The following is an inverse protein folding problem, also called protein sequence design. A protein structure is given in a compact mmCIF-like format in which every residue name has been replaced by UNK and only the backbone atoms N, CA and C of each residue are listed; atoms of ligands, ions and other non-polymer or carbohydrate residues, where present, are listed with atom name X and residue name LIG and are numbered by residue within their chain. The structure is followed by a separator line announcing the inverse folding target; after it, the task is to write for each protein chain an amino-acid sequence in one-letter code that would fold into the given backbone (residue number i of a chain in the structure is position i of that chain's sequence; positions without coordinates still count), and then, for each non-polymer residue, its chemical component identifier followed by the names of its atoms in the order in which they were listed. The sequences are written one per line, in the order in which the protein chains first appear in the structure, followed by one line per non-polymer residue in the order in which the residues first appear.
data_IF_278809245695
#
_entry.id   IF_278809245695
#
_cell.length_a   1.000
_cell.length_b   1.000
_cell.length_c   1.000
_cell.angle_alpha   90.00
_cell.angle_beta   90.00
_cell.angle_gamma   90.00
#
_symmetry.space_group_name_H-M   'P 1'
#
loop_
_entity.id
_entity.type
_entity.pdbx_description
1 polymer ?
#
# COMPACT_ATOMS: atom_id res chain seq x y z
N UNK A 1 30.68 -18.57 -15.43
CA UNK A 1 30.23 -18.60 -14.00
C UNK A 1 31.01 -18.68 -13.04
N UNK A 2 32.35 -18.16 -12.99
CA UNK A 2 33.15 -17.54 -12.42
C UNK A 2 33.13 -15.73 -12.20
N UNK A 3 32.56 -15.82 -13.54
CA UNK A 3 32.44 -14.51 -14.01
C UNK A 3 31.14 -13.18 -13.43
N UNK A 4 30.30 -14.05 -13.24
CA UNK A 4 28.67 -14.04 -12.90
C UNK A 4 28.87 -14.05 -11.04
N UNK A 5 29.40 -14.66 -10.49
CA UNK A 5 29.64 -14.62 -8.82
C UNK A 5 30.13 -13.14 -8.47
N UNK A 6 31.71 -13.14 -9.29
CA UNK A 6 32.28 -11.77 -9.13
C UNK A 6 31.59 -10.35 -9.04
N UNK A 7 30.98 -10.40 -10.10
CA UNK A 7 29.86 -9.64 -10.67
C UNK A 7 28.99 -9.35 -9.52
N UNK A 8 28.58 -10.05 -9.19
CA UNK A 8 27.03 -9.82 -7.91
C UNK A 8 27.76 -9.77 -6.71
N UNK A 9 28.99 -10.23 -6.23
CA UNK A 9 29.34 -10.09 -4.98
C UNK A 9 30.19 -8.95 -5.16
N UNK A 10 30.57 -8.02 -6.20
CA UNK A 10 31.13 -6.91 -6.60
C UNK A 10 29.57 -5.49 -5.96
N UNK A 11 28.67 -6.20 -6.47
CA UNK A 11 27.52 -4.78 -6.70
C UNK A 11 26.99 -4.77 -5.20
N UNK A 12 26.98 -6.27 -4.52
CA UNK A 12 26.42 -6.14 -3.40
C UNK A 12 27.42 -5.50 -2.25
N UNK A 13 28.73 -6.04 -1.97
CA UNK A 13 29.70 -5.05 -1.92
C UNK A 13 30.08 -3.71 -1.92
N UNK A 14 29.48 -3.39 -2.78
CA UNK A 14 29.31 -1.87 -2.95
C UNK A 14 28.14 -1.13 -2.32
N UNK A 15 27.27 -1.77 -1.61
CA UNK A 15 26.04 -1.33 -0.86
C UNK A 15 26.41 -1.90 1.01
N UNK A 16 27.48 -1.88 0.85
CA UNK A 16 28.10 -2.78 2.29
C UNK A 16 27.18 -4.36 2.77
N UNK A 17 27.08 -5.27 1.61
CA UNK A 17 26.58 -6.49 2.01
C UNK A 17 27.79 -7.77 1.12
N UNK A 18 27.62 -8.65 2.74
CA UNK A 18 29.15 -9.70 1.98
C UNK A 18 27.83 -11.18 1.66
N UNK A 19 28.20 -11.74 0.86
CA UNK A 19 27.56 -12.83 0.23
C UNK A 19 28.08 -14.22 0.95
N UNK A 20 27.67 -15.08 1.79
CA UNK A 20 27.87 -16.00 3.00
C UNK A 20 28.94 -14.98 4.14
N UNK A 21 28.52 -14.03 4.29
CA UNK A 21 28.74 -12.84 5.26
C UNK A 21 28.36 -13.65 6.74
N UNK A 22 28.94 -13.12 7.91
CA UNK A 22 28.23 -12.96 9.64
C UNK A 22 27.45 -11.55 9.78
N UNK A 23 27.15 -11.15 8.88
CA UNK A 23 25.90 -10.06 9.66
C UNK A 23 24.70 -10.51 9.56
N UNK A 24 23.71 -10.39 10.26
CA UNK A 24 22.29 -10.70 10.11
C UNK A 24 22.15 -10.23 8.48
N UNK A 25 22.36 -8.68 8.25
CA UNK A 25 21.31 -8.88 6.20
C UNK A 25 22.77 -9.37 5.43
N UNK A 26 23.98 -10.31 5.85
CA UNK A 26 24.55 -11.03 5.12
C UNK A 26 23.49 -11.75 4.39
N UNK A 27 23.86 -12.22 3.25
CA UNK A 27 22.77 -13.03 2.31
C UNK A 27 23.59 -14.28 2.61
N UNK A 28 22.69 -15.46 2.63
CA UNK A 28 23.59 -16.88 2.19
C UNK A 28 23.46 -17.08 1.42
N UNK A 29 24.16 -17.85 0.73
CA UNK A 29 23.73 -18.84 -0.82
C UNK A 29 24.02 -19.89 -1.12
N UNK A 30 22.88 -20.62 -1.11
CA UNK A 30 22.73 -22.14 -1.19
C UNK A 30 22.67 -22.78 -2.61
N UNK A 31 22.55 -21.88 -4.09
CA UNK A 31 22.37 -22.54 -5.28
C UNK A 31 23.27 -21.11 -5.96
N UNK A 32 24.53 -21.72 -6.76
CA UNK A 32 25.29 -21.45 -7.80
C UNK A 32 24.73 -20.86 -9.02
N UNK A 33 23.40 -21.54 -9.11
CA UNK A 33 22.71 -20.98 -10.15
C UNK A 33 21.98 -19.26 -9.78
N UNK A 34 21.33 -18.76 -8.12
CA UNK A 34 21.65 -17.70 -8.00
C UNK A 34 22.39 -16.38 -8.57
N UNK A 35 24.03 -16.55 -8.87
CA UNK A 35 24.28 -15.35 -9.29
C UNK A 35 23.82 -15.17 -11.03
N UNK A 36 23.42 -16.04 -11.71
CA UNK A 36 23.01 -15.55 -13.19
C UNK A 36 21.55 -15.34 -13.39
N UNK A 37 20.85 -15.55 -12.49
CA UNK A 37 19.03 -15.76 -11.86
C UNK A 37 19.34 -14.30 -11.43
N UNK A 38 19.77 -13.66 -10.41
CA UNK A 38 19.96 -12.08 -10.17
C UNK A 38 20.24 -11.45 -11.45
N UNK A 39 21.46 -11.24 -11.85
CA UNK A 39 21.79 -10.90 -13.06
C UNK A 39 20.35 -10.72 -14.58
N UNK A 40 20.73 -11.32 -14.57
CA UNK A 40 19.38 -11.57 -16.06
C UNK A 40 17.86 -11.19 -15.00
N UNK A 41 17.67 -11.46 -14.31
CA UNK A 41 16.29 -11.10 -13.80
C UNK A 41 15.83 -10.35 -12.77
N UNK A 42 17.08 -9.87 -12.51
CA UNK A 42 17.33 -8.54 -10.90
C UNK A 42 16.05 -8.63 -10.35
N UNK A 43 15.30 -7.66 -9.41
CA UNK A 43 14.36 -7.55 -8.57
C UNK A 43 13.51 -8.89 -8.83
N UNK A 44 13.14 -9.37 -10.30
CA UNK A 44 12.61 -10.37 -9.94
C UNK A 44 13.15 -11.57 -9.76
N UNK A 45 14.16 -11.72 -10.65
CA UNK A 45 14.90 -13.11 -10.08
C UNK A 45 15.94 -13.01 -8.64
N UNK A 46 16.31 -11.84 -8.02
CA UNK A 46 16.36 -12.18 -6.72
C UNK A 46 15.31 -12.36 -6.00
N UNK A 47 13.88 -12.04 -5.74
CA UNK A 47 12.76 -12.45 -4.98
C UNK A 47 12.58 -14.05 -5.39
N UNK A 48 12.28 -14.12 -6.51
CA UNK A 48 12.15 -16.09 -6.82
C UNK A 48 12.97 -16.81 -6.28
N UNK A 49 14.24 -16.57 -6.49
CA UNK A 49 15.67 -17.10 -5.94
C UNK A 49 15.23 -17.30 -4.27
N UNK A 50 14.76 -16.56 -3.96
CA UNK A 50 14.43 -16.39 -2.48
C UNK A 50 13.34 -16.97 -2.21
N UNK A 51 12.36 -17.02 -2.90
CA UNK A 51 11.26 -17.99 -3.05
C UNK A 51 11.44 -19.50 -3.19
N UNK A 52 11.79 -19.82 -3.81
CA UNK A 52 12.86 -21.06 -4.51
C UNK A 52 14.02 -21.70 -2.89
N UNK A 53 14.37 -20.91 -1.80
CA UNK A 53 15.06 -21.30 -0.93
C UNK A 53 16.88 -21.36 -1.78
N UNK A 54 17.29 -20.40 -2.62
CA UNK A 54 18.16 -20.26 -3.26
C UNK A 54 19.26 -19.90 -2.38
N UNK A 55 18.80 -18.93 -1.52
CA UNK A 55 19.78 -17.77 -0.59
C UNK A 55 18.63 -17.63 0.41
N UNK A 56 19.18 -17.52 1.76
CA UNK A 56 18.77 -16.96 2.65
C UNK A 56 19.32 -15.72 3.50
N UNK A 57 18.50 -15.01 4.46
CA UNK A 57 18.91 -13.65 5.22
C UNK A 57 18.17 -14.06 6.45
N UNK A 58 18.97 -13.33 7.47
CA UNK A 58 18.38 -13.18 8.52
C UNK A 58 17.41 -12.38 9.17
N UNK A 59 17.99 -10.92 8.69
CA UNK A 59 17.57 -9.62 8.92
C UNK A 59 17.47 -9.03 7.35
N UNK A 60 16.26 -9.85 6.28
CA UNK A 60 15.93 -9.04 4.92
C UNK A 60 15.54 -8.31 5.19
N UNK A 61 14.79 -7.85 5.78
CA UNK A 61 14.44 -5.96 5.96
C UNK A 61 15.87 -4.85 5.90
N UNK A 62 16.41 -5.21 6.86
CA UNK A 62 18.02 -4.82 6.68
C UNK A 62 18.33 -5.34 5.23
N UNK A 63 18.51 -6.28 4.86
CA UNK A 63 19.10 -6.21 3.64
C UNK A 63 18.67 -5.43 2.29
N UNK A 64 17.06 -5.58 2.40
CA UNK A 64 16.31 -4.26 1.60
C UNK A 64 16.87 -2.85 1.67
N UNK A 65 16.85 -2.67 3.11
CA UNK A 65 17.51 -1.32 3.22
C UNK A 65 18.66 -0.58 2.84
N UNK A 66 19.54 -1.68 3.52
CA UNK A 66 20.87 -1.29 2.92
C UNK A 66 21.06 -1.10 0.94
N UNK A 67 20.56 -2.65 0.71
CA UNK A 67 20.30 -2.12 -0.83
C UNK A 67 20.17 -0.89 -1.50
N UNK A 68 18.67 -0.34 -1.07
CA UNK A 68 18.26 0.90 -1.31
C UNK A 68 18.85 2.03 -1.15
N UNK A 69 19.18 2.38 0.09
CA UNK A 69 20.35 3.12 0.42
C UNK A 69 21.56 3.51 -0.05
N UNK A 70 21.98 2.10 0.00
CA UNK A 70 23.00 2.31 -1.10
C UNK A 70 23.01 2.65 -2.59
N UNK A 71 21.73 2.77 -3.13
CA UNK A 71 21.30 3.00 -4.70
C UNK A 71 22.00 1.89 -5.89
N UNK A 72 21.60 0.71 -5.00
CA UNK A 72 22.15 -0.66 -5.81
C UNK A 72 21.97 -0.59 -7.44
N UNK A 73 20.64 0.32 -7.76
CA UNK A 73 19.70 0.30 -9.10
C UNK A 73 20.20 1.25 -10.18
N UNK A 74 21.29 1.85 -9.30
CA UNK A 74 22.20 3.29 -9.95
C UNK A 74 23.15 2.72 -10.86
N UNK A 75 24.02 1.42 -9.81
CA UNK A 75 24.55 0.66 -10.04
C UNK A 75 24.64 -0.14 -10.97
N UNK A 76 23.45 -1.08 -11.54
CA UNK A 76 23.33 -1.27 -12.55
C UNK A 76 22.73 -1.18 -13.56
N UNK A 77 24.12 -0.74 -14.35
CA UNK A 77 24.00 -0.47 -16.01
C UNK A 77 23.29 -0.92 -17.12
N UNK A 78 23.05 -2.55 -16.76
CA UNK A 78 22.49 -3.23 -17.73
C UNK A 78 21.15 -2.78 -18.23
N UNK A 79 20.65 -2.30 -19.38
CA UNK A 79 19.02 -2.04 -19.64
C UNK A 79 19.01 -3.84 -19.97
N UNK A 80 17.86 -4.62 -19.47
CA UNK A 80 17.12 -5.94 -20.33
C UNK A 80 16.29 -5.07 -21.04
N UNK A 81 16.54 -6.16 -22.44
CA UNK A 81 15.03 -6.14 -23.39
C UNK A 81 13.55 -5.82 -22.84
N UNK A 82 13.54 -7.42 -22.09
CA UNK A 82 12.03 -7.21 -21.26
C UNK A 82 11.82 -6.37 -20.34
N UNK A 83 12.89 -5.34 -19.54
CA UNK A 83 12.26 -4.06 -19.11
C UNK A 83 12.11 -3.02 -19.83
N UNK A 84 12.52 -2.80 -21.71
CA UNK A 84 12.09 -2.18 -22.22
C UNK A 84 10.71 -2.46 -22.76
N UNK A 85 10.61 -3.59 -23.14
CA UNK A 85 9.28 -3.83 -23.73
C UNK A 85 8.00 -3.94 -22.70
N UNK A 86 8.36 -4.20 -21.13
CA UNK A 86 7.76 -3.50 -19.79
C UNK A 86 7.15 -2.18 -20.20
N UNK A 87 8.16 -1.23 -20.12
CA UNK A 87 8.09 0.08 -20.04
C UNK A 87 7.05 0.51 -21.62
N UNK A 88 7.51 0.17 -22.63
CA UNK A 88 6.88 0.08 -23.65
C UNK A 88 5.04 -0.32 -23.32
N UNK A 89 5.00 -0.89 -23.18
CA UNK A 89 3.66 -2.24 -22.99
C UNK A 89 2.71 -1.17 -21.37
N UNK A 90 3.60 -0.84 -21.22
CA UNK A 90 2.67 0.53 -19.65
C UNK A 90 2.26 1.93 -20.60
N UNK A 91 3.25 2.29 -21.21
CA UNK A 91 2.93 3.24 -21.90
C UNK A 91 1.48 3.39 -22.97
N UNK A 92 1.57 2.09 -23.85
CA UNK A 92 0.43 2.38 -24.59
C UNK A 92 -0.75 1.32 -24.04
N UNK A 93 -0.89 0.58 -23.41
CA UNK A 93 -1.61 0.14 -22.67
C UNK A 93 -2.14 0.65 -21.19
N UNK A 94 -3.39 0.84 -21.41
CA UNK A 94 -4.05 1.38 -19.56
C UNK A 94 -4.39 -0.04 -18.83
N UNK A 95 -3.35 -0.54 -18.02
CA UNK A 95 -3.59 -1.24 -17.39
C UNK A 95 -4.39 -1.50 -16.01
N UNK A 96 -4.65 -0.26 -15.75
CA UNK A 96 -6.02 0.00 -14.63
C UNK A 96 -7.37 0.19 -15.56
N UNK A 97 -7.62 -0.39 -16.83
CA UNK A 97 -9.03 -0.02 -16.85
C UNK A 97 -10.20 -0.54 -16.24
N UNK A 98 -11.45 -0.44 -16.46
CA UNK A 98 -12.76 -1.05 -15.34
C UNK A 98 -12.47 -2.20 -15.67
N UNK A 99 -12.36 -3.16 -16.59
CA UNK A 99 -12.90 -4.16 -16.58
C UNK A 99 -11.63 -5.20 -16.12
N UNK A 100 -10.28 -4.64 -16.04
CA UNK A 100 -9.15 -5.08 -14.82
C UNK A 100 -9.26 -4.84 -13.62
N UNK A 101 -10.18 -3.83 -13.30
CA UNK A 101 -9.64 -3.73 -11.89
C UNK A 101 -10.88 -4.44 -11.09
N UNK A 102 -11.78 -5.63 -11.20
CA UNK A 102 -12.67 -6.55 -11.18
C UNK A 102 -11.52 -7.81 -11.19
N UNK A 103 -10.48 -8.13 -12.06
CA UNK A 103 -9.57 -9.18 -12.34
C UNK A 103 -8.74 -8.55 -11.35
N UNK A 104 -8.03 -7.64 -10.52
CA UNK A 104 -7.19 -7.40 -9.86
C UNK A 104 -8.07 -7.36 -8.54
N UNK A 105 -9.00 -7.06 -8.08
CA UNK A 105 -10.00 -7.73 -7.15
C UNK A 105 -9.91 -8.72 -6.69
N UNK A 106 -10.18 -9.76 -7.71
CA UNK A 106 -10.42 -11.18 -7.84
C UNK A 106 -9.13 -11.70 -7.26
N UNK A 107 -8.16 -11.65 -8.08
CA UNK A 107 -6.71 -12.43 -7.60
C UNK A 107 -5.99 -11.85 -6.67
N UNK A 108 -6.14 -10.98 -6.17
CA UNK A 108 -5.33 -10.30 -5.37
C UNK A 108 -5.88 -10.52 -3.56
N UNK A 109 -7.01 -10.80 -3.43
CA UNK A 109 -8.09 -10.41 -2.43
C UNK A 109 -8.83 -12.05 -2.20
N UNK A 110 -8.87 -12.64 -2.96
CA UNK A 110 -8.73 -14.17 -3.22
C UNK A 110 -7.80 -14.86 -2.57
N UNK A 111 -6.98 -14.33 -1.95
CA UNK A 111 -5.85 -15.09 -1.25
C UNK A 111 -6.76 -15.78 0.26
N UNK A 112 -7.67 -15.26 0.45
CA UNK A 112 -8.20 -15.62 1.76
C UNK A 112 -8.68 -15.01 2.52
N UNK A 113 -9.80 -14.87 3.42
CA UNK A 113 -9.58 -14.02 4.57
C UNK A 113 -8.98 -14.29 5.66
N UNK A 114 -8.62 -15.68 5.69
CA UNK A 114 -7.84 -16.11 6.74
C UNK A 114 -6.29 -15.71 7.17
N UNK A 115 -5.81 -15.52 6.12
CA UNK A 115 -4.36 -15.43 5.76
C UNK A 115 -4.18 -13.57 7.02
N UNK A 116 -5.30 -13.10 5.65
CA UNK A 116 -5.55 -11.64 6.19
C UNK A 116 -5.74 -11.41 7.97
N UNK A 117 -6.80 -11.87 8.42
CA UNK A 117 -7.16 -12.40 9.71
C UNK A 117 -6.17 -12.43 10.46
N UNK A 118 -5.28 -13.44 10.16
CA UNK A 118 -4.18 -13.84 11.26
C UNK A 118 -2.99 -12.57 11.15
N UNK A 119 -2.76 -11.75 10.34
CA UNK A 119 -1.51 -11.02 10.33
C UNK A 119 -2.30 -9.32 10.83
N UNK A 120 -3.64 -9.05 10.02
CA UNK A 120 -3.79 -7.58 10.62
C UNK A 120 -4.18 -7.58 11.79
N UNK A 121 -4.73 -6.18 11.95
CA UNK A 121 -5.14 -5.84 13.82
C UNK A 121 -6.81 -6.46 13.60
N UNK A 122 -7.12 -6.38 14.40
CA UNK A 122 -8.81 -6.43 14.52
C UNK A 122 -9.74 -6.14 14.10
N UNK A 123 -9.76 -4.93 13.59
CA UNK A 123 -10.43 -4.33 12.53
C UNK A 123 -10.26 -4.64 11.00
N UNK A 124 -9.18 -5.47 10.72
CA UNK A 124 -8.84 -6.01 9.63
C UNK A 124 -8.47 -4.94 8.03
N UNK A 125 -7.51 -4.11 8.98
CA UNK A 125 -6.81 -2.82 8.35
C UNK A 125 -5.61 -3.15 7.45
N UNK A 126 -5.50 -3.03 6.11
CA UNK A 126 -4.85 -3.91 4.92
C UNK A 126 -4.32 -2.08 4.69
N UNK A 127 -3.52 -1.48 5.41
CA UNK A 127 -2.81 -0.06 5.22
C UNK A 127 -2.38 0.71 6.64
N UNK A 128 -1.32 1.28 6.48
CA UNK A 128 -0.26 2.06 7.32
C UNK A 128 -0.72 2.50 8.30
N UNK A 129 -0.86 1.86 9.82
CA UNK A 129 -0.72 2.67 11.18
C UNK A 129 -0.34 3.84 11.61
N UNK A 130 -0.90 4.23 12.46
CA UNK A 130 0.03 5.85 12.88
C UNK A 130 0.21 5.69 14.07
N UNK A 131 1.89 5.55 14.06
CA UNK A 131 2.51 4.64 15.56
C UNK A 131 2.84 5.78 16.33
N UNK A 132 2.07 7.06 16.37
CA UNK A 132 2.45 7.72 17.26
C UNK A 132 1.58 8.00 18.51
N UNK A 133 2.21 7.73 19.51
CA UNK A 133 1.62 7.35 21.58
C UNK A 133 1.18 5.79 21.20
N UNK A 134 1.54 4.94 20.19
CA UNK A 134 1.08 3.46 19.88
C UNK A 134 2.18 2.58 20.32
N UNK A 135 2.22 1.62 21.35
CA UNK A 135 2.76 -0.09 21.53
C UNK A 135 2.57 -0.57 20.98
N UNK A 136 1.49 -1.24 19.90
CA UNK A 136 1.29 -1.97 19.30
C UNK A 136 0.43 -1.63 18.21
N UNK A 137 0.10 -2.98 17.42
CA UNK A 137 -0.63 -2.86 15.78
C UNK A 137 -1.92 -2.41 15.98
N UNK A 138 -2.95 -2.54 17.19
CA UNK A 138 -4.35 -2.55 16.88
C UNK A 138 -4.28 -0.89 17.96
N UNK A 139 -3.41 -0.44 18.57
CA UNK A 139 -3.33 1.13 18.37
C UNK A 139 -3.18 1.74 17.83
N UNK A 140 -2.14 1.64 16.93
CA UNK A 140 -1.70 2.27 15.69
C UNK A 140 -2.91 2.23 14.97
N UNK A 141 -3.43 1.18 14.73
CA UNK A 141 -3.99 1.35 13.48
C UNK A 141 -5.59 2.47 13.77
N UNK A 142 -5.79 2.22 15.42
CA UNK A 142 -7.01 2.98 15.77
C UNK A 142 -6.49 4.57 15.76
N UNK A 143 -5.24 4.76 15.76
CA UNK A 143 -4.75 6.41 16.19
C UNK A 143 -4.58 6.74 14.59
N UNK A 144 -4.57 6.11 13.27
CA UNK A 144 -4.47 6.33 12.24
C UNK A 144 -6.07 6.77 11.85
N UNK A 145 -6.95 6.19 11.90
CA UNK A 145 -8.50 6.32 11.75
C UNK A 145 -9.52 7.31 12.73
N UNK A 146 -8.91 7.45 13.91
CA UNK A 146 -8.95 8.51 14.54
C UNK A 146 -8.16 9.56 14.00
N UNK A 147 -7.14 9.92 13.04
CA UNK A 147 -6.61 10.87 12.82
C UNK A 147 -7.75 11.40 11.19
N UNK A 148 -7.78 9.97 10.61
CA UNK A 148 -8.25 10.28 9.24
C UNK A 148 -9.59 11.02 9.51
N UNK A 149 -10.45 10.89 10.80
CA UNK A 149 -11.42 11.36 11.13
C UNK A 149 -11.60 12.98 11.87
N UNK A 150 -10.73 13.09 12.33
CA UNK A 150 -10.30 14.53 12.89
C UNK A 150 -9.86 15.28 11.77
N UNK A 151 -9.19 14.92 10.68
CA UNK A 151 -8.47 15.70 9.49
C UNK A 151 -9.84 15.70 8.87
N UNK A 152 -10.96 15.06 9.03
CA UNK A 152 -12.41 15.12 7.75
C UNK A 152 -13.20 15.76 8.67
N UNK A 153 -12.92 16.40 10.10
CA UNK A 153 -13.82 17.37 10.80
C UNK A 153 -15.11 16.09 11.01
N UNK A 154 -15.35 15.09 10.97
CA UNK A 154 -16.55 14.42 11.12
C UNK A 154 -17.30 14.56 12.32
N UNK A 155 -18.92 15.10 12.68
CA UNK A 155 -19.68 15.28 13.08
C UNK A 155 -21.02 14.26 12.92
N UNK A 156 -21.32 14.20 13.76
CA UNK A 156 -22.90 12.90 13.67
C UNK A 156 -23.99 13.48 13.12
N UNK A 157 -24.48 12.35 11.96
CA UNK A 157 -25.57 12.79 10.99
C UNK A 157 -24.38 13.20 9.54
N UNK A 158 -23.39 13.26 9.80
CA UNK A 158 -22.86 13.56 8.49
C UNK A 158 -22.26 12.00 7.44
N UNK A 159 -22.83 12.34 6.52
CA UNK A 159 -22.51 11.34 5.27
C UNK A 159 -21.08 11.20 4.85
N UNK A 160 -20.50 10.15 4.88
CA UNK A 160 -19.14 9.89 4.11
C UNK A 160 -19.05 9.01 3.37
N UNK A 161 -18.29 9.15 2.38
CA UNK A 161 -18.07 8.12 1.02
C UNK A 161 -16.88 7.40 1.44
N UNK A 162 -16.79 6.55 1.41
CA UNK A 162 -15.09 5.53 1.42
C UNK A 162 -15.09 5.14 0.24
N UNK A 163 -14.03 5.03 -0.31
CA UNK A 163 -13.54 4.78 -2.20
C UNK A 163 -12.57 3.73 -1.91
N UNK A 164 -13.15 2.66 -1.73
CA UNK A 164 -11.84 1.70 -1.78
C UNK A 164 -12.37 0.98 0.34
N UNK A 165 -13.58 0.46 0.42
CA UNK A 165 -13.50 0.36 1.87
C UNK A 165 -12.80 -0.90 2.75
N UNK A 166 -12.35 -1.90 1.49
CA UNK A 166 -12.17 -3.05 2.33
C UNK A 166 -12.84 -4.11 3.11
N UNK A 167 -12.15 -4.18 4.51
CA UNK A 167 -13.20 -5.24 5.15
C UNK A 167 -13.86 -4.20 5.94
N UNK A 168 -14.16 -3.07 5.55
CA UNK A 168 -15.16 -1.59 6.58
C UNK A 168 -14.38 -1.42 7.61
N UNK A 169 -13.28 -2.04 8.17
CA UNK A 169 -12.86 -1.18 9.11
C UNK A 169 -12.56 0.04 9.39
N UNK A 170 -12.79 1.35 8.58
CA UNK A 170 -12.74 2.42 8.72
C UNK A 170 -14.23 2.93 8.33
N UNK A 171 -15.14 2.52 8.33
CA UNK A 171 -16.69 2.65 8.22
C UNK A 171 -17.37 2.07 9.65
N UNK A 172 -16.73 0.70 9.81
CA UNK A 172 -16.77 0.98 11.23
C UNK A 172 -16.55 1.50 12.45
N UNK A 173 -15.25 2.08 12.67
CA UNK A 173 -14.93 2.72 13.28
C UNK A 173 -15.56 4.69 13.24
N UNK A 174 -15.81 4.73 12.15
CA UNK A 174 -16.03 6.13 11.99
C UNK A 174 -18.04 6.35 12.70
N UNK A 175 -18.57 5.23 12.16
CA UNK A 175 -19.99 5.24 12.48
C UNK A 175 -20.12 4.99 14.06
N UNK A 176 -18.90 3.99 14.84
CA UNK A 176 -19.38 3.64 16.20
C UNK A 176 -18.95 5.02 16.94
N UNK A 177 -18.05 5.54 16.55
CA UNK A 177 -17.09 6.85 17.42
C UNK A 177 -17.73 8.04 17.24
N UNK A 178 -18.11 8.42 15.90
CA UNK A 178 -17.99 9.76 15.23
C UNK A 178 -19.60 10.12 14.99
N UNK A 179 -20.51 8.51 14.98
CA UNK A 179 -21.83 8.45 14.55
C UNK A 179 -22.13 9.59 13.40
N UNK A 180 -21.38 9.08 11.92
CA UNK A 180 -21.44 9.19 11.00
C UNK A 180 -22.37 8.30 10.02
N UNK A 181 -22.72 8.03 8.83
CA UNK A 181 -23.48 7.50 8.00
C UNK A 181 -22.26 6.99 7.10
N UNK A 182 -22.22 5.87 6.83
CA UNK A 182 -20.87 5.66 5.53
C UNK A 182 -21.32 4.60 4.83
N UNK A 183 -21.32 5.37 3.52
CA UNK A 183 -21.61 4.41 2.20
C UNK A 183 -20.10 3.83 1.49
N UNK A 184 -19.66 2.81 2.08
CA UNK A 184 -18.09 2.42 1.31
C UNK A 184 -18.48 1.32 -0.18
N UNK A 185 -17.72 1.27 -0.94
CA UNK A 185 -17.36 0.86 -2.18
C UNK A 185 -15.90 -0.13 -2.15
N UNK A 186 -16.56 -1.08 -2.73
CA UNK A 186 -14.90 -1.99 -3.21
C UNK A 186 -15.67 -2.86 -4.65
N UNK A 187 -14.37 -3.01 -4.99
CA UNK A 187 -14.05 -3.99 -6.36
C UNK A 187 -14.23 -5.45 -5.65
N UNK A 188 -14.20 -5.84 -4.56
CA UNK A 188 -14.09 -7.13 -3.93
C UNK A 188 -15.16 -7.83 -3.55
N UNK A 189 -15.97 -8.84 -3.57
CA UNK A 189 -17.05 -8.98 -3.56
C UNK A 189 -16.81 -10.07 -1.83
N UNK A 190 -16.36 -10.26 -1.64
CA UNK A 190 -15.58 -11.06 -0.55
C UNK A 190 -15.45 -10.07 0.38
N UNK A 191 -15.03 -9.06 0.14
CA UNK A 191 -14.56 -7.86 1.29
C UNK A 191 -15.43 -6.86 1.52
N UNK A 192 -16.71 -6.98 0.27
CA UNK A 192 -18.19 -6.06 0.52
C UNK A 192 -18.66 -7.23 1.68
N UNK A 193 -19.02 -8.59 1.64
CA UNK A 193 -19.53 -9.65 2.27
C UNK A 193 -19.11 -9.40 3.91
N UNK A 194 -17.70 -9.06 3.87
CA UNK A 194 -17.35 -9.15 5.03
C UNK A 194 -17.72 -7.85 5.85
N UNK A 195 -17.35 -6.87 5.33
CA UNK A 195 -18.02 -5.48 5.81
C UNK A 195 -19.77 -5.11 6.04
N UNK A 196 -20.08 -5.65 5.38
CA UNK A 196 -21.57 -5.86 5.93
C UNK A 196 -21.97 -6.64 6.98
N UNK A 197 -21.53 -7.54 7.16
CA UNK A 197 -21.15 -8.45 8.30
C UNK A 197 -20.94 -7.95 9.77
N UNK A 198 -19.55 -7.78 9.33
CA UNK A 198 -18.82 -6.83 10.42
C UNK A 198 -19.49 -5.73 11.20
N UNK A 199 -20.04 -4.77 10.07
CA UNK A 199 -20.99 -3.51 10.34
C UNK A 199 -22.48 -3.66 10.77
N UNK A 200 -22.88 -5.19 11.22
CA UNK A 200 -23.93 -5.12 10.92
C UNK A 200 -24.66 -4.22 12.63
N UNK A 201 -26.02 -3.62 12.23
CA UNK A 201 -26.73 -3.19 13.43
C UNK A 201 -26.16 -1.05 13.21
N UNK A 202 -24.69 -1.07 12.76
CA UNK A 202 -24.67 0.54 12.42
C UNK A 202 -24.81 0.72 11.21
N UNK A 203 -24.83 2.66 11.13
CA UNK A 203 -25.34 3.13 10.28
C UNK A 203 -24.14 3.31 8.72
N UNK A 204 -24.01 1.59 7.99
CA UNK A 204 -23.06 1.83 7.24
C UNK A 204 -23.99 0.91 6.31
N UNK A 205 -23.01 1.06 4.82
CA UNK A 205 -23.48 0.42 3.58
C UNK A 205 -22.82 0.61 2.91
N UNK A 206 -22.54 -0.73 1.79
CA UNK A 206 -21.68 -1.33 1.22
C UNK A 206 -21.95 -1.74 -0.20
N UNK A 207 -21.07 -1.54 -1.23
CA UNK A 207 -21.37 -1.86 -2.57
C UNK A 207 -20.44 -2.21 -3.45
N UNK A 208 -20.88 -3.28 -4.24
CA UNK A 208 -19.62 -4.00 -5.12
C UNK A 208 -19.87 -2.82 -6.67
N UNK A 209 -18.84 -1.91 -6.23
CA UNK A 209 -18.95 -0.88 -7.50
C UNK A 209 -17.53 -0.22 -7.73
N UNK A 210 -17.28 -0.52 -9.05
CA UNK A 210 -16.60 1.01 -9.49
C UNK A 210 -16.40 1.98 -9.41
N UNK A 211 -15.39 3.04 -8.33
CA UNK A 211 -15.38 4.50 -8.56
C UNK A 211 -15.93 5.11 -9.31
N UNK A 212 -15.54 4.64 -10.88
CA UNK A 212 -15.69 5.81 -12.25
C UNK A 212 -17.47 5.63 -12.01
N UNK A 213 -18.20 4.85 -11.63
CA UNK A 213 -19.73 4.66 -11.32
C UNK A 213 -20.50 5.55 -10.50
N UNK A 214 -19.57 6.09 -9.63
CA UNK A 214 -20.37 6.81 -8.04
C UNK A 214 -20.87 7.87 -8.74
N UNK A 215 -21.92 8.26 -7.78
CA UNK A 215 -22.61 9.52 -7.96
C UNK A 215 -23.31 9.67 -6.75
N UNK A 216 -24.00 11.03 -6.42
CA UNK A 216 -24.35 11.38 -5.29
C UNK A 216 -23.57 12.52 -4.54
N UNK A 217 -24.36 12.89 -2.95
CA UNK A 217 -23.50 14.04 -2.58
C UNK A 217 -23.04 13.69 -1.21
N UNK A 218 -21.97 13.90 -0.58
CA UNK A 218 -21.49 13.52 0.77
C UNK A 218 -20.86 14.58 1.04
N UNK A 219 -20.86 14.58 2.31
CA UNK A 219 -20.60 15.96 3.78
C UNK A 219 -18.79 16.14 3.68
N UNK A 220 -18.21 14.06 3.37
CA UNK A 220 -16.58 13.80 2.92
C UNK A 220 -16.64 12.54 2.35
N UNK A 221 -15.29 12.72 1.79
CA UNK A 221 -14.65 11.23 1.30
C UNK A 221 -13.26 10.56 1.75
N UNK A 222 -13.22 9.66 1.81
CA UNK A 222 -12.02 9.18 2.44
C UNK A 222 -11.83 8.20 1.08
N UNK A 223 -10.33 7.95 1.30
CA UNK A 223 -9.90 6.51 0.41
C UNK A 223 -8.52 5.95 1.25
N UNK A 224 -8.26 5.31 1.25
CA UNK A 224 -7.36 4.91 2.01
C UNK A 224 -6.11 3.62 0.98
N UNK A 225 -5.74 3.74 0.67
CA UNK A 225 -5.40 2.70 -0.29
C UNK A 225 -5.48 2.09 -1.82
N UNK A 226 -5.91 2.80 -1.62
CA UNK A 226 -6.70 2.99 -2.94
C UNK A 226 -6.50 3.34 -4.66
N UNK A 227 -5.61 4.53 -4.37
CA UNK A 227 -5.39 5.26 -5.36
C UNK A 227 -4.04 4.61 -5.92
N UNK A 228 -3.29 4.06 -5.46
CA UNK A 228 -2.77 2.81 -6.32
C UNK A 228 -2.81 2.33 -6.96
N UNK A 229 -3.63 1.41 -6.77
CA UNK A 229 -4.90 1.00 -7.90
C UNK A 229 -5.24 1.53 -9.20
N UNK A 230 -5.40 3.15 -9.00
CA UNK A 230 -5.88 4.21 -9.79
C UNK A 230 -5.15 3.78 -11.27
N UNK A 231 -3.84 4.25 -11.29
CA UNK A 231 -3.09 4.24 -12.16
C UNK A 231 -3.01 5.43 -12.86
N UNK A 232 -2.04 5.65 -13.11
CA UNK A 232 -1.19 7.50 -13.22
C UNK A 232 -2.12 7.82 -14.99
N UNK A 233 -2.43 7.04 -15.40
CA UNK A 233 -3.49 7.50 -16.49
C UNK A 233 -4.87 8.16 -16.12
N UNK A 234 -5.44 7.58 -14.72
CA UNK A 234 -6.48 8.08 -14.48
C UNK A 234 -6.83 8.71 -13.23
N UNK A 235 -5.19 9.47 -12.76
CA UNK A 235 -5.38 9.98 -11.93
C UNK A 235 -6.48 11.36 -11.53
N UNK A 236 -6.52 12.12 -12.84
CA UNK A 236 -7.20 13.10 -13.00
C UNK A 236 -8.62 12.93 -13.16
N UNK A 237 -9.23 11.67 -13.75
CA UNK A 237 -10.33 11.19 -13.71
C UNK A 237 -11.09 10.70 -12.41
N UNK A 238 -10.08 10.20 -11.35
CA UNK A 238 -10.32 9.69 -10.15
C UNK A 238 -10.86 11.21 -9.30
N UNK A 239 -10.01 11.98 -9.66
CA UNK A 239 -9.89 13.75 -8.74
C UNK A 239 -11.70 13.83 -9.60
N UNK A 240 -11.84 13.96 -10.60
CA UNK A 240 -12.90 14.79 -11.47
C UNK A 240 -14.68 14.05 -10.24
N UNK A 241 -13.79 12.56 -10.15
CA UNK A 241 -15.21 11.67 -9.50
C UNK A 241 -15.15 12.12 -8.24
N UNK A 242 -14.30 12.13 -7.52
CA UNK A 242 -14.07 12.48 -5.64
C UNK A 242 -14.63 14.31 -5.77
N UNK A 243 -14.14 14.78 -7.13
CA UNK A 243 -15.18 16.63 -6.46
C UNK A 243 -16.61 16.32 -6.65
N UNK A 244 -17.07 15.49 -7.95
CA UNK A 244 -18.96 15.52 -8.35
C UNK A 244 -19.31 15.39 -7.26
N UNK A 245 -18.59 14.08 -6.38
CA UNK A 245 -19.43 13.30 -5.00
C UNK A 245 -19.30 14.01 -4.04
N UNK A 246 -18.00 14.78 -3.57
CA UNK A 246 -18.09 16.03 -2.78
C UNK A 246 -18.81 17.03 -2.83
N UNK A 247 -19.70 17.38 -1.39
CA UNK A 247 -20.58 18.59 -0.84
C UNK A 247 -19.19 20.07 -1.12
N UNK A 248 -20.15 21.07 -1.46
CA UNK A 248 -19.00 22.42 -1.77
C UNK A 248 -18.54 22.65 -0.55
N UNK A 249 -18.77 22.06 0.63
CA UNK A 249 -17.89 22.70 2.40
C UNK A 249 -17.29 21.50 2.51
N UNK A 250 -17.28 20.03 1.61
CA UNK A 250 -16.80 18.72 2.38
C UNK A 250 -15.73 18.54 1.95
N UNK A 251 -14.71 17.85 2.93
CA UNK A 251 -13.39 17.54 2.71
C UNK A 251 -13.45 16.25 2.13
N UNK A 252 -12.26 15.84 1.49
CA UNK A 252 -11.68 14.77 0.64
C UNK A 252 -10.34 14.36 1.23
N UNK A 253 -9.84 13.28 1.98
CA UNK A 253 -8.71 12.87 2.91
C UNK A 253 -8.44 11.76 1.64
N UNK A 254 -7.25 11.74 0.95
CA UNK A 254 -6.51 10.90 0.73
C UNK A 254 -5.37 10.54 1.05
N UNK A 255 -5.24 9.04 1.08
CA UNK A 255 -4.15 8.00 1.95
C UNK A 255 -3.59 7.51 1.17
N UNK A 256 -2.02 7.51 0.49
CA UNK A 256 -1.62 6.86 -0.23
C UNK A 256 -0.66 6.76 -0.09
N UNK A 257 0.38 5.52 -0.61
CA UNK A 257 1.42 5.44 -0.62
C UNK A 257 2.17 6.11 -1.81
N UNK A 258 3.38 6.73 -1.43
CA UNK A 258 4.43 7.90 -3.04
C UNK A 258 5.61 7.43 -2.77
N UNK A 259 5.82 7.68 -3.75
CA UNK A 259 7.66 7.70 -3.94
C UNK A 259 7.81 9.21 -4.50
N UNK A 260 9.28 9.83 -4.46
CA UNK A 260 9.46 11.04 -4.44
C UNK A 260 9.84 11.76 -5.86
N UNK A 261 9.96 10.18 -6.92
CA UNK A 261 10.20 10.69 -8.83
C UNK A 261 8.74 9.67 -9.27
N UNK A 262 8.36 10.46 -9.71
CA UNK A 262 7.32 9.97 -10.90
C UNK A 262 8.05 8.54 -11.39
N UNK A 263 7.02 7.41 -11.42
CA UNK A 263 7.01 6.02 -12.15
C UNK A 263 5.64 5.89 -13.04
N UNK A 264 6.26 5.11 -13.89
CA UNK A 264 4.98 3.91 -14.65
C UNK A 264 5.17 3.06 -14.85
N UNK A 265 6.02 2.36 -14.19
CA UNK A 265 5.37 0.43 -13.83
C UNK A 265 6.26 0.67 -12.25
N UNK A 266 5.78 -0.69 -11.84
CA UNK A 266 5.79 -1.02 -11.08
C UNK A 266 6.94 -2.32 -10.67
N UNK A 267 7.30 -2.42 -9.37
CA UNK A 267 8.66 -3.33 -9.80
C UNK A 267 8.54 -4.65 -9.89
N UNK A 268 8.89 -5.42 -10.97
CA UNK A 268 8.77 -6.74 -11.57
C UNK A 268 8.35 -7.43 -10.87
N UNK A 269 9.07 -7.99 -9.60
CA UNK A 269 8.50 -8.86 -8.72
C UNK A 269 7.23 -8.84 -7.84
N UNK A 270 7.51 -7.42 -7.42
CA UNK A 270 5.82 -6.76 -6.63
C UNK A 270 4.60 -6.84 -7.81
N UNK A 271 4.75 -6.74 -9.14
CA UNK A 271 3.97 -6.25 -9.98
C UNK A 271 3.18 -8.09 -10.52
N UNK A 272 4.19 -9.40 -10.25
CA UNK A 272 3.43 -10.00 -10.69
C UNK A 272 3.22 -11.26 -9.14
N UNK A 273 3.74 -11.22 -8.19
CA UNK A 273 3.32 -12.26 -6.66
C UNK A 273 2.06 -10.59 -6.37
N UNK A 274 1.87 -9.71 -6.00
CA UNK A 274 1.80 -9.12 -4.95
C UNK A 274 0.40 -8.08 -5.32
N UNK A 275 1.02 -7.01 -6.22
CA UNK A 275 0.19 -6.14 -6.58
C UNK A 275 0.05 -6.31 -8.42
N UNK A 276 -0.51 -6.82 -8.77
CA UNK A 276 -0.34 -6.56 -9.94
C UNK A 276 -1.22 -5.16 -10.65
N UNK A 277 0.01 -4.54 -11.73
CA UNK A 277 -0.58 -3.07 -12.08
C UNK A 277 -0.64 -2.39 -11.24
N UNK A 278 -0.57 -2.35 -9.68
CA UNK A 278 -0.20 -1.43 -8.63
C UNK A 278 0.95 0.07 -9.38
N UNK A 279 0.60 0.76 -9.11
CA UNK A 279 1.14 1.90 -9.30
C UNK A 279 1.69 3.37 -8.28
N UNK A 280 2.67 3.47 -7.44
CA UNK A 280 2.92 4.43 -6.70
C UNK A 280 2.89 5.84 -6.87
N UNK A 281 1.90 7.02 -6.83
CA UNK A 281 2.30 7.99 -7.47
C UNK A 281 3.62 8.97 -7.06
N UNK A 282 4.03 9.86 -7.26
CA UNK A 282 4.62 10.93 -6.96
C UNK A 282 4.20 12.30 -6.80
N UNK A 283 4.22 13.13 -5.70
CA UNK A 283 4.10 14.38 -5.46
C UNK A 283 3.73 15.23 -6.73
N UNK A 284 4.28 15.34 -7.82
CA UNK A 284 3.96 16.23 -9.15
C UNK A 284 2.70 15.48 -9.82
N UNK A 285 2.61 14.02 -9.86
CA UNK A 285 1.59 13.25 -10.21
C UNK A 285 0.14 13.68 -9.37
N UNK A 286 0.42 13.89 -8.33
CA UNK A 286 -1.07 14.00 -7.24
C UNK A 286 -1.56 15.49 -7.49
N UNK A 287 -0.37 16.42 -7.24
CA UNK A 287 -0.74 17.77 -7.81
C UNK A 287 -1.25 18.14 -8.84
N UNK A 288 -0.44 17.53 -9.72
CA UNK A 288 -1.04 17.70 -10.92
C UNK A 288 -2.26 16.98 -11.74
N UNK A 289 -2.75 15.81 -10.89
CA UNK A 289 -4.11 15.59 -11.05
C UNK A 289 -5.39 16.52 -10.01
N UNK A 290 -5.07 17.12 -9.03
CA UNK A 290 -5.90 17.63 -8.31
C UNK A 290 -5.96 19.46 -8.73
N UNK A 291 -4.70 19.26 -9.80
CA UNK A 291 -4.35 21.43 -10.03
C UNK A 291 -6.39 21.64 -10.66
N UNK A 292 -6.30 22.64 -10.00
CA UNK A 292 -8.16 23.28 -11.18
C UNK A 292 -9.25 22.46 -10.64
N UNK A 293 -8.83 20.93 -9.75
CA UNK A 293 -10.58 20.84 -9.16
C UNK A 293 -9.97 20.71 -7.65
N UNK A 294 -8.92 20.69 -6.66
CA UNK A 294 -9.20 20.70 -5.28
C UNK A 294 -8.09 22.08 -5.04
N UNK A 295 -8.01 22.57 -3.93
CA UNK A 295 -7.20 23.34 -2.75
C UNK A 295 -6.89 22.29 -1.98
N UNK A 296 -5.39 22.09 -1.85
CA UNK A 296 -4.83 21.32 -0.80
C UNK A 296 -4.31 22.11 0.66
N UNK A 297 -5.11 21.45 1.09
CA UNK A 297 -5.39 22.71 2.46
C UNK A 297 -4.21 21.34 3.63
N UNK A 298 -3.95 19.67 3.61
CA UNK A 298 -3.07 19.56 4.56
C UNK A 298 -2.36 18.53 3.49
N UNK A 299 -0.97 18.22 3.75
CA UNK A 299 -0.42 17.35 3.45
C UNK A 299 0.47 16.52 4.38
N UNK A 300 0.37 15.91 5.22
CA UNK A 300 0.81 15.17 6.19
C UNK A 300 1.20 13.71 5.52
N UNK A 301 2.96 14.19 5.96
CA UNK A 301 3.80 12.57 5.61
C UNK A 301 4.51 12.13 6.64
N UNK A 302 3.56 10.61 7.04
CA UNK A 302 4.51 9.63 7.81
C UNK A 302 4.49 8.56 7.55
N UNK A 303 5.14 8.36 6.22
CA UNK A 303 5.66 6.76 5.64
C UNK A 303 6.76 6.32 6.66
N UNK A 304 7.47 6.73 7.59
CA UNK A 304 8.42 5.84 8.25
C UNK A 304 7.75 5.24 9.46
N UNK A 305 5.96 5.17 9.70
CA UNK A 305 5.22 4.28 10.63
C UNK A 305 4.80 3.14 9.87
N UNK A 306 5.06 3.05 8.41
CA UNK A 306 4.83 1.74 7.79
C UNK A 306 5.58 1.09 7.87
N UNK A 307 7.40 0.96 7.85
CA UNK A 307 7.91 0.23 8.73
C UNK A 307 7.70 -0.40 9.76
N UNK A 308 7.57 -0.20 10.75
CA UNK A 308 6.80 -0.68 12.03
C UNK A 308 5.65 -1.60 12.00
N UNK A 309 4.49 -0.95 10.63
CA UNK A 309 3.84 -1.90 10.55
C UNK A 309 3.77 -2.97 9.83
N UNK A 310 4.66 -2.88 8.81
CA UNK A 310 5.19 -4.32 7.79
C UNK A 310 5.38 -5.38 9.05
N UNK A 311 6.10 -4.72 9.67
CA UNK A 311 7.29 -5.45 10.70
C UNK A 311 6.38 -6.17 11.77
N UNK A 312 5.58 -5.55 12.11
CA UNK A 312 3.76 -6.41 12.85
C UNK A 312 3.57 -6.89 12.27
N UNK A 313 2.82 -6.92 11.34
CA UNK A 313 2.57 -7.72 10.26
C UNK A 313 3.06 -9.16 9.61
N UNK A 314 4.45 -8.95 9.89
CA UNK A 314 5.49 -10.34 9.38
C UNK A 314 5.52 -11.00 10.80
N UNK A 315 5.62 -10.30 12.03
CA UNK A 315 5.30 -11.01 12.88
C UNK A 315 4.23 -11.86 13.12
N UNK A 316 3.04 -11.34 13.06
CA UNK A 316 1.68 -12.04 13.22
C UNK A 316 1.53 -13.20 12.52
N UNK A 317 1.77 -12.61 10.87
CA UNK A 317 2.31 -13.95 10.08
C UNK A 317 3.16 -14.87 10.22
N UNK A 318 4.15 -14.64 11.34
CA UNK A 318 4.80 -15.87 11.14
C UNK A 318 4.80 -16.95 12.39
N UNK A 319 4.17 -15.83 13.72
CA UNK A 319 3.09 -16.63 14.50
C UNK A 319 2.10 -17.53 14.42
N UNK A 320 1.33 -16.92 13.08
CA UNK A 320 0.45 -17.93 12.87
C UNK A 320 0.83 -18.92 11.59
N UNK A 321 1.57 -18.86 11.19
CA UNK A 321 1.88 -19.91 9.84
C UNK A 321 1.52 -21.18 9.96
N UNK A 322 1.91 -22.04 11.41
CA UNK A 322 1.26 -23.34 11.75
C UNK A 322 -0.27 -23.66 11.27
N UNK A 323 -1.30 -22.56 11.28
CA UNK A 323 -2.66 -22.32 11.30
C UNK A 323 -2.84 -22.59 9.97
N UNK A 324 -1.71 -22.02 9.10
CA UNK A 324 -1.85 -21.45 7.44
C UNK A 324 -1.32 -22.58 6.32
N UNK A 325 -0.53 -23.83 7.16
CA UNK A 325 0.59 -24.11 6.16
C UNK A 325 -0.02 -25.85 5.67
N UNK A 326 -1.45 -25.97 6.11
CA UNK A 326 -2.40 -26.85 4.90
C UNK A 326 -2.91 -26.18 3.58
N UNK A 327 -2.82 -24.75 3.89
CA UNK A 327 -3.39 -23.88 2.51
C UNK A 327 -2.52 -23.31 1.80
N UNK A 328 -0.88 -23.07 2.60
CA UNK A 328 -0.26 -22.30 1.76
C UNK A 328 1.07 -22.88 2.01
N UNK A 329 1.83 -22.92 0.77
CA UNK A 329 3.14 -24.10 1.35
C UNK A 329 4.20 -23.09 1.14
N UNK A 330 5.63 -24.04 1.86
CA UNK A 330 6.62 -22.92 2.02
C UNK A 330 6.84 -22.00 1.19
N UNK A 331 6.68 -22.11 -0.22
CA UNK A 331 7.20 -21.19 -1.18
C UNK A 331 6.59 -19.94 -1.07
N UNK A 332 4.61 -20.36 -0.85
CA UNK A 332 4.17 -19.14 -0.11
C UNK A 332 4.97 -18.16 0.79
N UNK A 333 5.07 -18.68 1.93
CA UNK A 333 5.48 -18.23 3.27
C UNK A 333 6.67 -17.27 2.86
N UNK A 334 7.74 -18.04 2.29
CA UNK A 334 8.97 -17.10 1.49
C UNK A 334 8.36 -16.01 0.58
N UNK A 335 7.60 -15.87 0.03
CA UNK A 335 6.38 -15.29 -0.84
C UNK A 335 6.24 -13.94 -0.16
N UNK A 336 5.60 -14.51 1.09
CA UNK A 336 4.52 -13.31 1.77
C UNK A 336 5.92 -12.62 2.57
N UNK A 337 6.76 -13.50 3.41
CA UNK A 337 7.88 -12.95 4.44
C UNK A 337 8.62 -12.03 3.44
N UNK A 338 8.99 -12.30 2.40
CA UNK A 338 9.78 -11.34 0.97
C UNK A 338 8.89 -10.23 1.19
N UNK A 339 7.92 -10.24 0.60
CA UNK A 339 7.06 -9.12 0.69
C UNK A 339 7.04 -8.57 1.61
N UNK A 340 6.62 -8.52 3.09
CA UNK A 340 6.62 -7.55 4.04
C UNK A 340 7.98 -7.03 4.42
N UNK A 341 9.01 -7.55 4.61
CA UNK A 341 10.47 -7.20 5.29
C UNK A 341 10.87 -6.33 4.34
N UNK A 342 11.07 -6.67 2.55
CA UNK A 342 11.46 -5.85 1.75
C UNK A 342 10.77 -4.77 1.78
N UNK A 343 9.43 -4.82 1.89
CA UNK A 343 8.59 -3.52 2.28
C UNK A 343 9.11 -2.35 2.87
N UNK A 344 9.36 -2.97 4.28
CA UNK A 344 9.56 -2.00 5.82
C UNK A 344 10.63 -1.81 5.04
N UNK A 345 11.78 -2.39 4.38
CA UNK A 345 13.11 -1.77 4.50
C UNK A 345 12.72 -0.47 2.72
N UNK A 346 12.02 -0.87 2.47
CA UNK A 346 11.85 0.62 0.88
C UNK A 346 11.07 1.78 1.93
N UNK A 347 10.40 1.53 2.96
CA UNK A 347 9.92 2.77 4.03
C UNK A 347 11.16 3.29 4.89
N UNK A 348 11.26 2.22 5.42
CA UNK A 348 13.27 2.44 6.17
C UNK A 348 14.06 3.85 5.34
N UNK A 349 14.26 3.07 4.52
CA UNK A 349 14.99 3.56 2.91
C UNK A 349 14.67 4.97 2.57
N UNK A 350 13.14 5.36 2.95
CA UNK A 350 12.26 6.52 2.59
C UNK A 350 12.49 6.64 1.06
N UNK A 351 12.37 5.45 0.46
CA UNK A 351 12.06 5.35 -1.27
C UNK A 351 11.08 5.46 -1.20
N UNK A 352 10.05 4.97 -0.55
CA UNK A 352 8.27 4.68 -0.42
C UNK A 352 8.42 6.00 0.70
N UNK A 353 7.20 6.90 0.45
CA UNK A 353 6.74 7.35 1.59
C UNK A 353 5.40 7.07 1.41
N UNK A 354 4.45 7.78 2.73
CA UNK A 354 3.13 7.59 2.78
C UNK A 354 2.79 9.22 2.56
N UNK A 355 1.28 9.48 2.52
CA UNK A 355 1.12 10.71 2.77
C UNK A 355 -0.50 10.71 2.90
N UNK A 356 -0.63 11.83 3.34
CA UNK A 356 -2.50 11.75 3.89
C UNK A 356 -2.79 13.37 3.32
N UNK A 357 -3.54 13.44 2.35
CA UNK A 357 -3.80 14.80 1.53
C UNK A 357 -4.92 15.04 2.07
N UNK A 358 -5.69 16.49 2.84
CA UNK A 358 -6.98 16.95 3.17
C UNK A 358 -7.16 17.98 1.50
N UNK A 359 -8.26 17.65 1.06
CA UNK A 359 -8.19 18.77 -0.20
C UNK A 359 -10.27 18.86 0.27
N UNK A 360 -10.09 20.46 -0.46
CA UNK A 360 -11.44 21.04 -0.70
C UNK A 360 -11.93 21.36 -2.09
N UNK A 361 -12.93 21.55 -2.39
CA UNK A 361 -13.07 22.18 -3.70
C UNK A 361 -12.78 23.38 -3.95
N UNK A 362 -12.81 24.41 -3.01
CA UNK A 362 -12.82 26.34 -2.95
C UNK A 362 -11.96 26.58 -1.91
N UNK A 363 -11.41 26.00 -0.71
CA UNK A 363 -10.90 26.65 0.34
C UNK A 363 -11.67 26.45 1.45
N UNK A 364 -11.44 26.37 2.46
CA UNK A 364 -11.92 26.60 3.85
C UNK A 364 -11.86 28.18 4.51
N UNK A 365 -13.18 28.69 4.59
CA UNK A 365 -13.10 30.01 5.21
C UNK A 365 -12.53 30.03 7.02
N UNK A 366 -11.45 30.68 7.12
CA UNK A 366 -11.02 31.10 7.73
C UNK A 366 -9.19 29.85 8.09
N UNK A 367 -9.16 29.37 7.15
CA UNK A 367 -7.95 27.88 6.87
C UNK A 367 -8.07 26.94 6.98
N UNK A 368 -7.62 25.52 7.03
CA UNK A 368 -8.00 24.22 7.48
C UNK A 368 -7.03 23.98 9.29
N UNK A 369 -7.66 23.22 9.80
CA UNK A 369 -6.52 22.97 11.15
C UNK A 369 -7.42 21.77 11.78
N UNK A 370 -7.00 20.50 12.12
CA UNK A 370 -7.65 19.33 12.33
C UNK A 370 -6.91 19.31 13.99
N UNK A 371 -5.73 20.26 14.61
CA UNK A 371 -5.47 19.78 16.37
C UNK A 371 -6.44 20.13 17.34
N UNK A 372 -7.77 21.08 16.89
CA UNK A 372 -8.48 21.45 17.71
C UNK A 372 -9.99 20.26 17.33
N UNK A 373 -10.08 19.36 16.57
CA UNK A 373 -11.25 18.87 16.19
C UNK A 373 -11.22 17.63 17.35
N UNK A 374 -11.74 17.61 18.37
CA UNK A 374 -12.15 16.30 19.02
C UNK A 374 -13.15 14.96 18.80
N UNK A 375 -13.41 14.01 19.16
CA UNK A 375 -14.16 12.99 19.08
C UNK A 375 -15.32 13.89 19.81
N UNK A 376 -16.63 13.65 19.38
CA UNK A 376 -18.03 14.25 19.72
C UNK A 376 -18.13 13.39 21.06
N UNK A 377 -17.54 12.47 21.73
CA UNK A 377 -18.02 11.95 22.96
C UNK A 377 -16.96 11.86 24.10
N UNK A 378 -15.65 12.41 23.73
CA UNK A 378 -14.77 12.93 24.57
C UNK A 378 -15.13 13.75 25.70
#
# INVERSE_FOLDING_TARGET
MADFKKTVSTLFESVDIQINGSRPFDIQVHNKLFYSRVLSGKSLGLGESYMDGWWDCEALDQFCYQMLWGRIDKQIKVKSPAFLMHVLRAYFLNAQSKKRAYIVGKEHYDTGNDLFALMLDQRMIYSCGYWKDADNLDQAQINKLDLVCRKLHLKPGMRVLEIGSGWGGFAKYAAENYGVSVHGITVSKEQMEYAQESCKGLDTSFELKDYRDLNGNYDAIVSIGMFEHVGYKNYRDYMKVARRCLDDNGLFLLHTIGRNTPSRSTDPWTNKYIFPNGMIPSPAQISKSAQGLFVIEDWHNFGQDYDPTLMAWNENFQKSYDNLKDRYDERFKRMWEYYLLMCAGTFRSRRNQLWQLVLSKKGLKGGYSYQNSHRPNS
#
